data_IF_416438266089
#
_entry.id   IF_416438266089
#
_cell.length_a   1.000
_cell.length_b   1.000
_cell.length_c   1.000
_cell.angle_alpha   90.00
_cell.angle_beta   90.00
_cell.angle_gamma   90.00
#
_symmetry.space_group_name_H-M   'P 1'
#
loop_
_entity.id
_entity.type
_entity.pdbx_description
1 polymer ?
#
# COMPACT_ATOMS: atom_id res chain seq x y z
N UNK A 1 24.12 39.25 21.82
CA UNK A 1 23.38 39.03 20.44
C UNK A 1 24.34 38.66 19.16
N UNK A 2 25.47 38.46 19.39
CA UNK A 2 26.42 37.66 18.32
C UNK A 2 26.41 36.32 18.50
N UNK A 3 26.11 35.46 19.49
CA UNK A 3 25.96 33.94 20.13
C UNK A 3 25.12 33.47 19.52
N UNK A 4 23.61 34.34 19.19
CA UNK A 4 22.82 34.17 18.67
C UNK A 4 22.52 33.73 17.10
N UNK A 5 23.45 34.64 16.40
CA UNK A 5 23.82 34.85 15.17
C UNK A 5 24.39 33.57 14.90
N UNK A 6 25.89 33.16 15.84
CA UNK A 6 26.68 32.12 15.04
C UNK A 6 25.71 31.12 15.37
N UNK A 7 24.53 30.71 16.60
CA UNK A 7 24.05 29.46 16.33
C UNK A 7 23.17 29.53 15.20
N UNK A 8 22.19 30.33 14.80
CA UNK A 8 21.41 30.43 13.67
C UNK A 8 22.27 30.33 12.10
N UNK A 9 23.14 30.59 11.85
CA UNK A 9 24.01 30.19 10.96
C UNK A 9 23.98 28.92 10.45
N UNK A 10 25.22 28.34 11.97
CA UNK A 10 25.28 26.92 12.10
C UNK A 10 24.20 26.25 11.71
N UNK A 11 22.78 26.11 12.35
CA UNK A 11 21.47 26.09 12.35
C UNK A 11 20.60 25.66 10.83
N UNK A 12 21.40 26.57 10.08
CA UNK A 12 20.45 26.63 8.83
C UNK A 12 21.48 25.65 7.65
N UNK A 13 22.30 25.14 7.74
CA UNK A 13 22.80 23.79 7.05
C UNK A 13 21.84 23.03 7.39
N UNK A 14 21.82 22.47 8.49
CA UNK A 14 20.96 21.73 8.49
C UNK A 14 19.41 21.63 8.30
N UNK A 15 18.71 22.78 8.73
CA UNK A 15 17.49 22.59 7.82
C UNK A 15 17.29 22.94 6.83
N UNK A 16 18.24 23.09 5.76
CA UNK A 16 18.28 22.63 4.43
C UNK A 16 18.12 21.29 3.79
N UNK A 17 19.45 20.76 4.62
CA UNK A 17 19.45 19.62 4.56
C UNK A 17 18.40 18.13 4.78
N UNK A 18 17.51 19.08 6.11
CA UNK A 18 16.41 18.35 6.42
C UNK A 18 15.28 18.31 5.27
N UNK A 19 15.51 19.59 5.10
CA UNK A 19 13.87 20.20 3.82
C UNK A 19 14.46 19.07 2.57
N UNK A 20 15.71 19.67 2.53
CA UNK A 20 16.33 18.54 0.67
C UNK A 20 16.02 16.76 1.02
N UNK A 21 16.29 16.09 1.96
CA UNK A 21 16.14 15.02 3.02
C UNK A 21 14.61 14.69 2.58
N UNK A 22 13.74 15.70 3.38
CA UNK A 22 12.09 15.54 3.14
C UNK A 22 11.45 15.24 1.55
N UNK A 23 12.21 16.04 0.92
CA UNK A 23 11.49 15.96 -0.63
C UNK A 23 11.88 15.21 -1.63
N UNK A 24 13.21 14.73 -1.21
CA UNK A 24 13.66 13.68 -2.17
C UNK A 24 13.54 12.40 -1.72
N UNK A 25 13.61 12.29 -0.23
CA UNK A 25 12.95 10.77 0.49
C UNK A 25 11.44 10.86 0.35
N UNK A 26 10.35 9.98 -0.21
CA UNK A 26 9.19 9.42 -0.38
C UNK A 26 9.04 9.65 1.27
N UNK A 27 7.39 9.95 2.08
CA UNK A 27 6.57 10.57 3.03
C UNK A 27 6.90 8.96 3.56
N UNK A 28 6.80 7.80 2.96
CA UNK A 28 6.21 6.99 3.36
C UNK A 28 7.16 6.16 3.65
N UNK A 29 9.26 6.58 3.43
CA UNK A 29 10.25 5.43 4.34
C UNK A 29 11.14 6.63 4.91
N UNK A 30 10.74 6.81 6.55
CA UNK A 30 10.88 7.66 7.29
C UNK A 30 12.60 6.46 8.26
N UNK A 31 12.78 5.17 7.90
CA UNK A 31 14.04 4.58 8.07
C UNK A 31 14.77 5.30 7.05
N UNK A 32 14.45 5.57 6.07
CA UNK A 32 15.78 5.67 5.13
C UNK A 32 16.61 6.61 5.57
N UNK A 33 15.11 8.07 5.91
CA UNK A 33 15.11 9.40 6.53
C UNK A 33 16.34 9.21 7.67
N UNK A 34 15.67 8.44 8.41
CA UNK A 34 16.36 8.61 9.83
C UNK A 34 17.96 7.79 9.59
N UNK A 35 18.41 6.83 8.64
CA UNK A 35 19.76 6.19 8.65
C UNK A 35 20.88 7.24 7.56
N UNK A 36 19.92 8.09 6.60
CA UNK A 36 21.11 9.10 6.20
C UNK A 36 21.18 10.02 7.61
N UNK A 37 19.83 10.68 8.06
CA UNK A 37 20.62 11.51 9.21
C UNK A 37 21.53 11.14 10.38
N UNK A 38 21.44 10.07 10.52
CA UNK A 38 22.52 8.99 11.24
C UNK A 38 23.95 9.48 10.68
N UNK A 39 24.06 8.82 9.33
CA UNK A 39 25.32 9.26 8.43
C UNK A 39 25.89 10.72 9.08
N UNK A 40 25.11 11.66 8.57
CA UNK A 40 25.48 13.12 8.75
C UNK A 40 25.65 13.34 10.00
N UNK A 41 25.23 13.06 11.25
CA UNK A 41 25.33 13.04 12.27
C UNK A 41 26.99 12.65 12.82
N UNK A 42 26.85 11.12 12.43
CA UNK A 42 28.38 10.80 12.37
C UNK A 42 29.50 11.27 11.67
N UNK A 43 28.75 12.02 10.85
CA UNK A 43 29.95 12.84 10.20
C UNK A 43 30.53 14.40 10.48
N UNK A 44 29.25 14.93 11.13
CA UNK A 44 29.21 16.31 11.85
C UNK A 44 30.32 15.85 13.12
N UNK A 45 29.56 14.73 13.97
CA UNK A 45 30.63 14.21 15.22
C UNK A 45 32.11 14.11 15.03
N UNK A 46 32.14 13.33 13.89
CA UNK A 46 33.75 13.48 13.65
C UNK A 46 34.34 14.64 13.26
N UNK A 47 33.94 15.24 12.73
CA UNK A 47 34.47 16.31 12.02
C UNK A 47 34.91 17.91 13.70
N UNK A 48 33.69 17.50 14.13
CA UNK A 48 33.89 18.54 15.41
C UNK A 48 34.90 18.23 16.32
N UNK A 49 34.60 16.72 16.66
CA UNK A 49 35.33 16.06 17.67
C UNK A 49 36.76 15.95 16.97
N UNK A 50 37.24 16.12 15.81
CA UNK A 50 38.31 16.31 15.46
C UNK A 50 39.08 17.92 15.56
N UNK A 51 38.05 18.50 15.53
CA UNK A 51 38.60 20.00 15.24
C UNK A 51 38.55 20.53 16.92
N UNK A 52 38.21 20.07 17.70
CA UNK A 52 38.50 19.89 19.38
C UNK A 52 39.72 19.24 19.57
N UNK A 53 40.19 17.96 19.16
CA UNK A 53 41.22 17.26 19.58
C UNK A 53 42.29 18.60 18.76
N UNK A 54 42.59 19.02 17.80
CA UNK A 54 43.55 19.43 16.78
C UNK A 54 43.45 21.04 17.92
N UNK A 55 42.51 21.67 18.07
CA UNK A 55 42.58 23.24 19.01
C UNK A 55 43.25 22.83 20.24
N UNK A 56 42.99 21.35 21.18
CA UNK A 56 43.69 21.40 22.35
C UNK A 56 44.96 20.60 22.18
N UNK A 57 45.20 20.37 21.12
CA UNK A 57 46.57 19.65 20.84
C UNK A 57 47.52 21.07 20.80
N UNK A 58 47.29 21.67 19.64
CA UNK A 58 47.89 23.43 19.70
C UNK A 58 47.89 24.45 20.36
N UNK A 59 46.80 25.22 21.37
CA UNK A 59 46.62 25.88 21.61
C UNK A 59 46.86 25.84 23.51
N UNK A 60 46.73 24.25 23.79
CA UNK A 60 46.84 24.16 25.13
C UNK A 60 45.25 24.03 25.76
N UNK A 61 45.28 23.79 27.06
CA UNK A 61 44.17 23.47 28.05
C UNK A 61 43.29 25.35 28.51
N UNK A 62 44.66 25.79 28.72
CA UNK A 62 44.28 27.38 28.96
C UNK A 62 43.38 28.51 28.42
N UNK A 63 43.13 28.28 27.16
CA UNK A 63 42.31 29.47 26.43
C UNK A 63 41.42 28.56 25.47
N UNK A 64 40.33 28.70 25.84
CA UNK A 64 38.96 28.27 25.29
C UNK A 64 38.61 28.95 24.62
N UNK A 65 39.42 29.71 23.19
CA UNK A 65 39.52 31.13 22.75
C UNK A 65 37.96 30.50 21.44
N UNK A 66 37.59 29.42 21.32
CA UNK A 66 36.53 28.69 20.10
C UNK A 66 35.17 28.79 20.62
N UNK A 67 35.01 28.85 22.00
CA UNK A 67 33.57 28.22 22.41
C UNK A 67 32.41 28.71 22.00
N UNK A 68 32.37 29.73 20.86
CA UNK A 68 31.21 30.34 19.91
C UNK A 68 31.34 29.00 19.21
N UNK A 69 31.90 28.25 18.30
CA UNK A 69 32.28 26.94 17.65
C UNK A 69 31.60 25.98 18.24
N UNK A 70 32.03 25.30 19.32
CA UNK A 70 31.68 24.53 20.20
C UNK A 70 30.01 24.97 20.31
N UNK A 71 29.70 25.62 20.78
CA UNK A 71 28.25 25.97 21.08
C UNK A 71 27.43 25.77 19.98
N UNK A 72 28.23 25.99 18.84
CA UNK A 72 26.98 26.00 17.40
C UNK A 72 27.41 24.70 17.09
N UNK A 73 28.25 23.85 17.19
CA UNK A 73 28.53 22.53 16.83
C UNK A 73 27.58 21.80 17.86
N UNK A 74 27.74 21.94 19.24
CA UNK A 74 26.49 21.63 19.67
C UNK A 74 25.28 21.52 19.90
N UNK A 75 24.73 22.61 18.82
CA UNK A 75 23.50 23.07 18.64
C UNK A 75 22.70 22.15 17.49
N UNK A 76 24.10 21.94 16.27
CA UNK A 76 23.72 21.23 15.08
C UNK A 76 23.44 19.71 15.92
N UNK A 77 24.44 19.36 16.84
CA UNK A 77 23.96 18.19 16.53
C UNK A 77 22.94 17.48 17.62
N UNK A 78 22.43 18.65 18.13
CA UNK A 78 21.23 18.49 19.14
C UNK A 78 19.88 18.40 18.07
N UNK A 79 19.83 19.16 16.67
CA UNK A 79 19.23 19.61 16.16
C UNK A 79 18.80 17.63 14.99
N UNK A 80 19.89 17.76 14.81
CA UNK A 80 20.17 16.50 13.51
C UNK A 80 19.57 15.05 14.86
N UNK A 81 20.12 15.13 15.97
CA UNK A 81 19.80 14.01 17.06
C UNK A 81 18.02 14.43 17.13
N UNK A 82 17.70 15.69 17.25
CA UNK A 82 15.74 15.52 17.61
C UNK A 82 14.87 14.83 15.98
N UNK A 83 15.73 14.89 15.00
CA UNK A 83 15.30 14.82 13.71
C UNK A 83 15.46 13.42 13.81
N UNK A 84 16.87 12.48 13.60
CA UNK A 84 16.92 11.33 14.08
C UNK A 84 15.87 10.69 14.89
N UNK A 85 15.35 10.95 15.96
CA UNK A 85 14.47 10.26 17.19
C UNK A 85 13.31 10.70 16.45
N UNK A 86 13.01 12.07 15.64
CA UNK A 86 11.57 11.92 14.99
C UNK A 86 10.90 11.09 13.83
N UNK A 87 12.03 10.73 13.18
CA UNK A 87 11.87 9.99 12.09
C UNK A 87 11.83 8.36 12.58
N UNK A 88 12.41 8.36 13.50
CA UNK A 88 12.84 6.66 14.06
C UNK A 88 11.23 6.36 14.58
N UNK A 89 10.50 7.29 15.63
CA UNK A 89 8.99 7.44 16.07
C UNK A 89 8.46 7.15 14.78
N UNK A 90 8.16 7.87 13.65
CA UNK A 90 7.43 7.83 12.90
C UNK A 90 7.43 6.56 12.09
N UNK A 91 8.99 5.94 11.93
CA UNK A 91 9.24 4.84 11.23
C UNK A 91 8.78 3.71 12.27
N UNK A 92 8.71 3.94 13.43
CA UNK A 92 7.77 2.95 14.32
C UNK A 92 6.33 2.62 14.42
N UNK A 93 5.86 4.17 14.22
CA UNK A 93 4.58 4.13 13.82
C UNK A 93 3.76 4.13 13.11
N UNK A 94 4.19 3.95 11.56
CA UNK A 94 3.93 3.35 10.39
C UNK A 94 4.07 1.71 10.68
N UNK A 95 5.34 1.70 11.07
CA UNK A 95 5.10 -0.39 11.05
C UNK A 95 4.40 -0.74 11.93
N UNK A 96 3.71 0.08 12.88
CA UNK A 96 2.56 -0.74 13.55
C UNK A 96 1.31 -0.31 13.10
N UNK A 97 1.20 0.74 12.18
CA UNK A 97 -0.09 0.48 11.15
C UNK A 97 0.04 -0.44 10.35
N UNK A 98 1.14 -0.41 10.13
CA UNK A 98 1.27 -1.82 8.24
C UNK A 98 0.74 -2.97 9.54
N UNK A 99 1.40 -3.35 10.27
CA UNK A 99 1.41 -4.37 11.42
C UNK A 99 -0.27 -4.74 11.76
N UNK A 100 -0.73 -3.68 12.18
CA UNK A 100 -2.41 -3.61 12.32
C UNK A 100 -2.86 -3.68 10.93
N UNK A 101 -2.74 -3.04 10.00
CA UNK A 101 -3.34 -3.42 9.08
C UNK A 101 -2.97 -4.40 8.31
N UNK A 102 -1.94 -5.66 8.23
CA UNK A 102 -1.72 -6.67 8.44
C UNK A 102 -2.68 -7.59 8.81
N UNK A 103 -2.61 -7.47 10.07
CA UNK A 103 -3.36 -7.76 11.02
C UNK A 103 -5.01 -7.84 10.75
N UNK A 104 -5.82 -6.96 10.18
CA UNK A 104 -6.84 -6.66 9.82
C UNK A 104 -7.13 -7.14 8.61
N UNK A 105 -6.08 -7.65 7.70
CA UNK A 105 -5.98 -8.22 7.03
C UNK A 105 -6.50 -9.96 7.05
N UNK A 106 -5.77 -10.52 8.16
CA UNK A 106 -6.31 -11.51 8.58
C UNK A 106 -7.21 -12.05 8.94
N UNK A 107 -8.36 -11.04 9.20
CA UNK A 107 -9.64 -11.22 9.46
C UNK A 107 -11.11 -11.16 8.13
N UNK A 108 -10.01 -9.96 7.32
CA UNK A 108 -11.01 -10.29 5.77
C UNK A 108 -10.41 -10.87 4.84
N UNK A 109 -11.57 -11.83 4.27
CA UNK A 109 -11.66 -12.49 2.97
C UNK A 109 -11.79 -11.70 1.73
N UNK A 110 -10.70 -11.58 0.69
CA UNK A 110 -10.92 -11.38 -0.18
C UNK A 110 -11.10 -11.92 -1.18
N UNK A 111 -12.52 -11.81 -1.80
CA UNK A 111 -12.30 -12.62 -3.64
C UNK A 111 -12.63 -11.86 -4.68
N UNK A 112 -11.83 -12.27 -5.89
CA UNK A 112 -12.30 -12.02 -7.01
C UNK A 112 -13.76 -12.78 -7.69
N UNK A 113 -14.53 -11.61 -7.78
CA UNK A 113 -15.96 -11.98 -8.39
C UNK A 113 -15.89 -11.61 -10.20
N UNK A 114 -16.01 -12.67 -10.66
CA UNK A 114 -15.59 -12.63 -12.65
C UNK A 114 -17.01 -13.31 -12.39
N UNK A 115 -17.45 -12.83 -13.97
CA UNK A 115 -18.41 -12.95 -14.94
C UNK A 115 -17.93 -12.59 -16.33
N UNK A 116 -17.61 -13.36 -17.07
CA UNK A 116 -17.30 -14.08 -18.27
C UNK A 116 -18.26 -13.64 -19.35
N UNK A 117 -18.15 -13.01 -20.77
CA UNK A 117 -19.01 -12.39 -21.58
C UNK A 117 -18.39 -13.51 -22.92
N UNK A 118 -18.80 -13.53 -23.49
CA UNK A 118 -18.53 -13.22 -25.24
C UNK A 118 -19.65 -12.88 -26.50
N UNK A 119 -19.05 -11.76 -26.68
CA UNK A 119 -20.70 -11.35 -28.21
C UNK A 119 -21.69 -10.69 -26.84
N UNK A 120 -22.81 -11.24 -26.96
CA UNK A 120 -23.95 -10.68 -26.27
C UNK A 120 -24.13 -11.96 -24.81
N UNK A 121 -23.68 -12.99 -24.98
CA UNK A 121 -23.51 -14.21 -24.22
C UNK A 121 -22.58 -14.20 -22.65
N UNK A 122 -23.12 -13.91 -21.51
CA UNK A 122 -22.61 -14.67 -20.31
C UNK A 122 -22.79 -16.38 -20.02
N UNK A 123 -21.19 -16.09 -19.01
CA UNK A 123 -21.13 -17.45 -18.67
C UNK A 123 -21.42 -17.37 -17.48
N UNK A 124 -21.94 -18.12 -16.48
CA UNK A 124 -22.18 -18.40 -15.39
C UNK A 124 -21.89 -19.65 -14.86
N UNK A 125 -21.33 -19.23 -13.44
CA UNK A 125 -21.04 -21.53 -13.49
C UNK A 125 -22.42 -22.02 -12.53
N UNK A 126 -22.71 -23.20 -13.17
CA UNK A 126 -23.58 -24.02 -12.88
C UNK A 126 -23.26 -24.77 -11.31
N UNK A 127 -24.15 -24.87 -10.32
CA UNK A 127 -23.45 -26.20 -9.25
C UNK A 127 -24.79 -26.17 -8.72
N UNK A 128 -25.18 -27.45 -8.39
CA UNK A 128 -26.44 -28.34 -8.41
C UNK A 128 -25.89 -28.37 -6.83
N UNK A 129 -27.56 -27.87 -5.96
CA UNK A 129 -27.40 -27.47 -4.63
C UNK A 129 -28.73 -28.12 -4.13
N UNK A 130 -28.65 -28.92 -3.39
CA UNK A 130 -29.84 -29.43 -2.86
C UNK A 130 -31.07 -29.57 -4.09
N UNK A 131 -30.84 -30.31 -5.39
CA UNK A 131 -31.19 -30.82 -6.28
C UNK A 131 -31.68 -29.61 -7.15
N UNK A 132 -31.73 -28.48 -6.82
CA UNK A 132 -31.54 -27.31 -7.84
C UNK A 132 -30.67 -26.85 -8.45
N UNK A 133 -30.39 -26.29 -9.41
CA UNK A 133 -29.61 -25.47 -10.37
C UNK A 133 -29.45 -24.28 -9.85
N UNK A 134 -28.14 -23.81 -9.53
CA UNK A 134 -28.22 -22.79 -8.70
C UNK A 134 -27.10 -22.05 -9.52
N UNK A 135 -26.90 -20.68 -10.13
CA UNK A 135 -26.37 -20.01 -11.06
C UNK A 135 -25.14 -18.62 -10.16
N UNK A 136 -24.07 -18.64 -10.32
CA UNK A 136 -22.94 -18.02 -9.99
C UNK A 136 -22.22 -17.49 -10.74
N UNK A 137 -21.38 -16.20 -10.47
CA UNK A 137 -19.95 -16.07 -11.31
C UNK A 137 -19.11 -16.71 -10.70
N UNK A 138 -17.85 -16.66 -10.95
CA UNK A 138 -16.75 -17.37 -11.06
C UNK A 138 -16.40 -16.50 -9.34
N UNK A 139 -15.86 -17.12 -8.53
CA UNK A 139 -15.71 -16.53 -7.28
C UNK A 139 -14.50 -17.22 -6.34
N UNK A 140 -13.59 -16.67 -6.31
CA UNK A 140 -12.13 -16.84 -6.07
C UNK A 140 -11.48 -16.21 -4.66
N UNK A 141 -11.19 -16.94 -4.06
CA UNK A 141 -10.22 -16.34 -3.08
C UNK A 141 -8.67 -15.91 -3.46
N UNK A 142 -8.60 -14.72 -2.49
CA UNK A 142 -7.09 -13.95 -3.42
C UNK A 142 -6.12 -15.11 -2.54
N UNK A 143 -4.81 -15.40 -3.23
CA UNK A 143 -3.70 -15.95 -2.42
C UNK A 143 -3.39 -15.39 -1.67
N UNK A 144 -2.57 -16.38 -0.16
CA UNK A 144 -2.01 -15.49 0.35
C UNK A 144 -0.83 -14.79 0.32
N UNK A 145 -0.84 -13.63 0.77
CA UNK A 145 0.62 -12.97 0.04
C UNK A 145 0.47 -11.69 -0.72
N UNK A 146 -1.06 -11.72 -2.08
CA UNK A 146 -1.65 -11.06 -3.05
C UNK A 146 -2.47 -10.00 -2.22
N UNK A 147 -1.52 -8.80 -1.93
CA UNK A 147 -2.37 -7.35 -1.78
C UNK A 147 -3.32 -6.76 -2.54
N UNK A 148 -2.85 -6.89 -3.90
CA UNK A 148 -3.85 -5.82 -5.05
C UNK A 148 -4.84 -6.81 -5.69
N UNK A 149 -6.27 -6.51 -5.93
CA UNK A 149 -6.69 -6.85 -6.76
C UNK A 149 -6.68 -7.18 -8.45
N UNK A 150 -5.40 -6.30 -8.84
CA UNK A 150 -5.10 -6.42 -10.57
C UNK A 150 -3.65 -7.58 -10.23
N UNK A 151 -3.14 -7.99 -9.30
CA UNK A 151 -2.28 -9.00 -9.17
C UNK A 151 -2.72 -10.13 -9.69
N UNK A 152 -3.95 -9.96 -8.38
CA UNK A 152 -4.76 -11.48 -7.98
C UNK A 152 -5.70 -11.92 -9.33
N UNK A 153 -6.39 -10.84 -9.69
CA UNK A 153 -6.88 -10.96 -11.23
C UNK A 153 -5.81 -11.53 -12.50
N UNK A 154 -4.97 -11.06 -12.97
CA UNK A 154 -3.58 -11.21 -13.40
C UNK A 154 -3.36 -12.82 -13.12
N UNK A 155 -3.05 -13.28 -12.16
CA UNK A 155 -2.78 -14.59 -11.74
C UNK A 155 -3.45 -15.43 -11.89
N UNK A 156 -4.48 -15.09 -11.88
CA UNK A 156 -5.91 -16.20 -12.09
C UNK A 156 -6.12 -16.56 -13.34
N UNK A 157 -6.54 -15.52 -14.26
CA UNK A 157 -6.96 -15.32 -15.45
C UNK A 157 -5.06 -16.14 -16.68
N UNK A 158 -3.99 -16.01 -15.86
CA UNK A 158 -3.07 -16.26 -16.51
C UNK A 158 -3.10 -17.95 -16.13
N UNK A 159 -3.35 -18.86 -15.18
CA UNK A 159 -3.58 -19.67 -14.92
C UNK A 159 -4.86 -21.11 -15.70
N UNK A 160 -5.74 -20.08 -15.67
CA UNK A 160 -6.66 -20.43 -16.29
C UNK A 160 -6.72 -20.92 -18.28
N UNK A 161 -5.87 -20.43 -18.40
CA UNK A 161 -5.34 -20.08 -20.00
C UNK A 161 -6.68 -19.54 -20.46
N UNK A 162 -7.36 -19.06 -20.48
CA UNK A 162 -8.39 -18.28 -20.98
C UNK A 162 -7.94 -17.16 -22.23
N UNK A 163 -8.75 -16.90 -23.10
CA UNK A 163 -7.98 -16.21 -24.11
C UNK A 163 -9.15 -14.93 -23.72
N UNK A 164 -8.57 -13.76 -23.57
CA UNK A 164 -9.29 -12.60 -23.55
C UNK A 164 -9.21 -11.76 -24.63
N UNK A 165 -10.34 -11.05 -24.65
CA UNK A 165 -9.85 -9.75 -25.44
C UNK A 165 -9.77 -8.20 -24.83
N UNK A 166 -10.68 -8.33 -24.24
CA UNK A 166 -10.74 -6.57 -22.63
C UNK A 166 -10.92 -7.32 -21.10
N UNK A 167 -11.05 -6.58 -20.32
CA UNK A 167 -11.45 -6.57 -18.98
C UNK A 167 -11.70 -5.43 -18.17
N UNK A 168 -12.85 -5.40 -17.54
CA UNK A 168 -12.61 -3.92 -16.54
C UNK A 168 -13.24 -4.84 -15.33
N UNK A 169 -12.65 -3.82 -14.53
CA UNK A 169 -13.06 -3.62 -13.36
C UNK A 169 -14.39 -2.95 -12.67
N UNK A 170 -15.27 -3.47 -12.28
CA UNK A 170 -16.09 -2.59 -12.11
C UNK A 170 -16.72 -2.19 -10.95
N UNK A 171 -16.12 -2.79 -9.88
CA UNK A 171 -16.63 -1.99 -8.71
C UNK A 171 -16.17 -3.46 -7.22
N UNK A 172 -16.40 -2.57 -6.36
CA UNK A 172 -16.68 -3.98 -4.74
C UNK A 172 -17.91 -3.67 -4.09
N UNK A 173 -17.82 -4.60 -3.28
CA UNK A 173 -18.95 -5.23 -2.71
C UNK A 173 -18.11 -5.82 -1.07
N UNK A 174 -18.81 -5.68 -0.06
CA UNK A 174 -18.40 -5.66 1.20
C UNK A 174 -19.31 -6.66 2.13
N UNK A 175 -19.42 -7.94 2.37
CA UNK A 175 -20.32 -8.63 2.88
C UNK A 175 -19.89 -8.85 4.59
N UNK A 176 -20.92 -8.07 5.78
CA UNK A 176 -20.42 -8.33 7.08
C UNK A 176 -21.47 -9.59 7.62
N UNK A 177 -20.92 -10.89 7.15
CA UNK A 177 -21.47 -11.85 8.29
C UNK A 177 -20.85 -12.37 9.08
N UNK A 178 -20.10 -13.36 9.53
CA UNK A 178 -19.33 -13.61 10.50
C UNK A 178 -17.54 -12.99 10.24
N UNK A 179 -17.28 -13.09 9.36
CA UNK A 179 -16.35 -12.41 8.92
C UNK A 179 -16.58 -11.29 7.49
N UNK A 180 -15.33 -10.67 7.89
CA UNK A 180 -15.93 -9.38 6.46
C UNK A 180 -15.28 -9.85 5.18
N UNK A 181 -16.09 -10.35 4.05
CA UNK A 181 -15.62 -10.38 3.05
C UNK A 181 -15.87 -9.09 1.93
N UNK A 182 -14.74 -9.17 1.36
CA UNK A 182 -14.45 -8.15 -0.31
C UNK A 182 -14.57 -8.85 -1.12
N UNK A 183 -15.38 -8.61 -2.04
CA UNK A 183 -15.53 -8.74 -3.43
C UNK A 183 -14.89 -7.74 -4.69
N UNK A 184 -13.88 -8.33 -5.35
CA UNK A 184 -13.56 -7.43 -6.39
C UNK A 184 -14.31 -7.53 -7.73
N UNK A 185 -15.20 -6.84 -8.02
CA UNK A 185 -15.91 -7.94 -9.32
C UNK A 185 -15.56 -6.92 -10.42
N UNK A 186 -15.29 -7.88 -11.54
CA UNK A 186 -14.52 -7.87 -13.12
C UNK A 186 -15.63 -8.19 -13.92
N UNK A 187 -15.49 -7.75 -15.59
CA UNK A 187 -16.53 -8.16 -16.56
C UNK A 187 -15.14 -8.68 -17.37
N UNK A 188 -15.01 -9.79 -18.22
CA UNK A 188 -14.25 -10.37 -18.70
C UNK A 188 -14.83 -10.50 -20.57
N UNK A 189 -14.01 -10.00 -21.29
CA UNK A 189 -14.44 -10.12 -23.12
C UNK A 189 -13.90 -11.44 -22.86
N UNK A 190 -14.68 -12.24 -23.50
CA UNK A 190 -13.51 -13.46 -24.20
C UNK A 190 -13.23 -13.48 -25.27
N UNK A 191 -12.50 -14.03 -25.95
CA UNK A 191 -11.72 -13.40 -27.62
C UNK A 191 -12.19 -14.81 -28.29
N UNK A 192 -12.72 -15.71 -28.13
CA UNK A 192 -13.49 -16.84 -28.16
C UNK A 192 -14.44 -17.27 -27.59
N UNK A 193 -15.24 -18.12 -28.27
CA UNK A 193 -16.45 -19.55 -27.38
C UNK A 193 -15.74 -20.72 -26.58
N UNK A 194 -14.79 -20.12 -25.96
CA UNK A 194 -14.13 -21.55 -24.93
C UNK A 194 -15.21 -21.84 -24.03
N UNK A 195 -15.44 -23.59 -24.14
CA UNK A 195 -16.43 -23.62 -23.06
C UNK A 195 -15.32 -24.03 -22.03
N UNK A 196 -15.50 -22.99 -21.53
CA UNK A 196 -15.10 -22.85 -19.72
C UNK A 196 -15.94 -24.25 -18.78
N UNK A 197 -15.06 -25.00 -18.04
CA UNK A 197 -15.68 -25.99 -17.66
C UNK A 197 -16.45 -25.31 -16.35
N UNK A 198 -18.04 -26.21 -16.35
CA UNK A 198 -18.77 -25.98 -14.92
C UNK A 198 -19.11 -24.46 -15.78
N UNK A 199 -19.46 -23.62 -16.39
CA UNK A 199 -19.81 -22.81 -17.23
C UNK A 199 -20.98 -23.07 -18.39
N UNK A 200 -22.07 -22.04 -18.00
CA UNK A 200 -23.55 -22.12 -18.92
C UNK A 200 -23.35 -21.13 -19.75
N UNK A 201 -23.79 -21.17 -20.50
CA UNK A 201 -24.03 -19.59 -21.45
C UNK A 201 -25.42 -19.51 -21.66
N UNK A 202 -25.25 -18.00 -20.83
CA UNK A 202 -26.92 -17.61 -20.71
C UNK A 202 -27.10 -16.15 -21.17
N UNK A 203 -28.35 -15.80 -21.76
CA UNK A 203 -28.85 -14.70 -22.20
C UNK A 203 -28.85 -13.62 -21.34
N UNK A 204 -28.85 -12.43 -21.63
CA UNK A 204 -29.04 -11.33 -20.61
C UNK A 204 -30.64 -10.80 -20.30
N UNK A 205 -31.20 -11.70 -21.12
CA UNK A 205 -33.02 -11.16 -20.70
C UNK A 205 -33.63 -12.63 -19.59
N UNK A 206 -32.86 -14.01 -19.90
CA UNK A 206 -32.41 -15.23 -19.06
C UNK A 206 -32.31 -15.14 -17.37
N UNK A 207 -31.06 -14.54 -17.59
CA UNK A 207 -30.36 -14.12 -16.07
C UNK A 207 -31.07 -13.49 -14.82
N UNK A 208 -32.19 -12.52 -15.36
CA UNK A 208 -33.11 -12.08 -13.97
C UNK A 208 -33.63 -13.38 -13.87
N UNK A 209 -34.36 -14.19 -14.02
CA UNK A 209 -35.24 -15.69 -14.10
C UNK A 209 -34.21 -16.55 -13.43
N UNK A 210 -33.13 -16.63 -13.49
CA UNK A 210 -32.30 -17.61 -13.04
C UNK A 210 -32.61 -17.90 -10.98
N UNK A 211 -31.76 -19.42 -10.94
CA UNK A 211 -31.82 -19.25 -9.29
C UNK A 211 -30.81 -18.65 -9.02
N UNK A 212 -30.76 -17.73 -7.90
CA UNK A 212 -29.43 -17.49 -7.42
C UNK A 212 -29.39 -16.88 -5.89
N UNK A 213 -28.13 -17.06 -5.45
CA UNK A 213 -27.91 -16.84 -4.03
C UNK A 213 -28.13 -15.09 -4.09
N UNK A 214 -29.05 -14.41 -3.13
CA UNK A 214 -28.87 -13.03 -2.45
C UNK A 214 -27.91 -12.55 -2.91
N UNK A 215 -26.25 -12.54 -2.57
CA UNK A 215 -25.09 -12.07 -2.43
C UNK A 215 -25.13 -12.20 -4.35
N UNK A 216 -24.89 -13.22 -5.02
CA UNK A 216 -24.60 -13.49 -6.10
C UNK A 216 -25.46 -13.11 -7.09
N UNK A 217 -26.69 -12.84 -6.89
CA UNK A 217 -27.13 -12.19 -8.22
C UNK A 217 -26.87 -10.29 -8.00
N UNK A 218 -27.12 -9.87 -6.78
CA UNK A 218 -26.87 -8.59 -6.47
C UNK A 218 -25.49 -8.42 -7.20
N UNK A 219 -24.16 -9.39 -7.03
CA UNK A 219 -23.11 -8.62 -7.65
C UNK A 219 -23.03 -9.07 -9.11
N UNK A 220 -24.06 -9.38 -9.89
CA UNK A 220 -23.94 -10.43 -11.20
C UNK A 220 -24.94 -8.98 -11.86
N UNK A 221 -25.82 -8.94 -10.84
CA UNK A 221 -26.96 -7.64 -11.89
C UNK A 221 -25.68 -5.91 -11.80
N UNK A 222 -25.22 -5.67 -10.70
CA UNK A 222 -23.84 -4.98 -10.53
C UNK A 222 -23.23 -4.82 -11.90
N UNK A 223 -22.77 -6.11 -12.07
CA UNK A 223 -21.37 -6.05 -12.88
C UNK A 223 -22.60 -6.00 -14.35
N UNK A 224 -23.50 -6.01 -15.07
CA UNK A 224 -24.50 -6.46 -16.01
C UNK A 224 -25.28 -4.38 -16.26
N UNK A 225 -24.83 -4.42 -15.07
CA UNK A 225 -25.18 -2.40 -15.41
C UNK A 225 -24.12 -1.94 -16.00
N UNK A 226 -22.85 -2.75 -16.07
CA UNK A 226 -21.68 -1.99 -16.57
C UNK A 226 -21.11 -0.58 -15.61
N UNK A 227 -22.16 -0.44 -14.26
CA UNK A 227 -21.67 0.98 -13.50
C UNK A 227 -20.74 0.78 -12.42
N UNK A 228 -19.82 1.91 -12.55
CA UNK A 228 -18.68 1.45 -11.03
C UNK A 228 -20.07 1.83 -9.85
N UNK A 229 -19.21 0.64 -8.90
CA UNK A 229 -20.21 0.65 -7.66
C UNK A 229 -19.18 -0.28 -6.67
N UNK A 230 -19.53 0.46 -5.33
CA UNK A 230 -18.65 0.21 -4.18
C UNK A 230 -20.06 0.20 -2.76
N UNK A 231 -20.22 -1.16 -2.70
CA UNK A 231 -21.48 -1.54 -1.65
C UNK A 231 -21.54 -2.34 -0.65
N UNK A 232 -22.63 -2.09 0.21
CA UNK A 232 -22.49 -2.88 1.66
C UNK A 232 -23.16 -4.02 1.74
N UNK A 233 -23.59 -5.26 1.73
CA UNK A 233 -24.12 -6.05 1.71
C UNK A 233 -24.71 -6.53 2.58
#
# INVERSE_FOLDING_TARGET
>A
MEHIKIIIYACLPMAIIFFIINNIVSAKNYAKRSMILCIIFVGNLMLFGGAMIYDYLEFGSNEFTHYQYFLAAGAMLLINLGFIIYNLIQAFRNHHKISNANNYQKDINQYLYIVYKYGEMYYLRKENKDNKDVYLGDCVLFEKGTFFYDEAFSSYISRLGVSITDYSYIGSATANKKKKMVFYCFLVDLADDNNLDNFERISPYEIVNLEMFDLHKTLIMHILIGKEFNIEL
#
